data_IF_873887176052
#
_entry.id   IF_873887176052
#
_cell.length_a   1.000
_cell.length_b   1.000
_cell.length_c   1.000
_cell.angle_alpha   90.00
_cell.angle_beta   90.00
_cell.angle_gamma   90.00
#
_symmetry.space_group_name_H-M   'P 1'
#
loop_
_entity.id
_entity.type
_entity.pdbx_description
1 polymer ?
#
# COMPACT_ATOMS: atom_id res chain seq x y z
N UNK A 1 4.67 3.91 6.25
CA UNK A 1 4.70 2.33 5.42
C UNK A 1 5.33 2.67 3.76
N UNK A 2 6.02 1.98 3.69
CA UNK A 2 6.54 2.18 2.00
C UNK A 2 6.33 0.85 1.24
N UNK A 3 6.68 0.64 0.25
CA UNK A 3 6.85 -0.64 -0.63
C UNK A 3 6.47 -0.76 -1.98
N UNK A 4 5.91 -1.12 -2.70
CA UNK A 4 5.52 -0.92 -4.22
C UNK A 4 4.03 -1.48 -4.66
N UNK A 5 3.74 -0.98 -5.28
CA UNK A 5 2.33 -1.10 -5.76
C UNK A 5 2.39 -1.44 -7.45
N UNK A 6 1.56 -2.28 -8.00
CA UNK A 6 1.28 -2.64 -9.28
C UNK A 6 0.28 -2.50 -9.36
N UNK A 7 -0.14 -2.21 -10.93
CA UNK A 7 -1.23 -2.66 -11.32
C UNK A 7 -1.41 -2.60 -12.88
N UNK A 8 -1.50 -4.02 -13.41
CA UNK A 8 -1.23 -4.16 -15.46
C UNK A 8 0.10 -3.59 -15.73
N UNK A 9 0.08 -2.25 -16.52
CA UNK A 9 1.46 -1.72 -16.82
C UNK A 9 2.02 -0.69 -15.73
N UNK A 10 1.19 -0.55 -14.69
CA UNK A 10 2.08 0.55 -14.24
C UNK A 10 2.47 0.19 -12.63
N UNK A 11 3.05 0.59 -12.69
CA UNK A 11 4.44 0.38 -11.34
C UNK A 11 4.27 1.60 -10.50
N UNK A 12 4.60 1.81 -9.16
CA UNK A 12 5.24 3.19 -8.08
C UNK A 12 5.72 2.28 -7.21
N UNK A 13 6.62 3.08 -6.69
CA UNK A 13 7.01 3.18 -5.06
C UNK A 13 6.75 4.25 -4.07
N UNK A 14 6.02 3.47 -3.50
CA UNK A 14 5.82 4.22 -2.34
C UNK A 14 5.69 4.41 -0.98
N UNK A 15 5.75 5.96 -0.61
CA UNK A 15 6.01 6.27 0.80
C UNK A 15 5.15 7.18 1.21
N UNK A 16 4.13 6.25 2.24
CA UNK A 16 2.95 6.76 2.97
C UNK A 16 2.51 6.85 4.63
N UNK A 17 2.42 7.71 5.36
CA UNK A 17 1.76 7.68 6.83
C UNK A 17 0.69 6.42 6.92
N UNK A 18 0.59 5.66 6.79
CA UNK A 18 -0.42 4.87 7.07
C UNK A 18 -0.31 3.92 8.39
N UNK A 19 -1.00 3.77 9.20
CA UNK A 19 -0.76 3.18 10.89
C UNK A 19 -1.94 1.92 10.54
N UNK A 20 -1.20 0.48 10.80
CA UNK A 20 -2.75 -0.59 10.80
C UNK A 20 -2.05 -1.38 11.44
N UNK A 21 -2.23 -1.75 12.52
CA UNK A 21 -2.17 -3.33 13.06
C UNK A 21 -2.29 -4.46 12.01
N UNK A 22 -3.04 -4.34 11.24
CA UNK A 22 -2.98 -5.23 10.41
C UNK A 22 -2.19 -5.59 8.90
N UNK A 23 -1.25 -4.71 9.32
CA UNK A 23 -0.01 -4.81 7.90
C UNK A 23 1.00 -4.47 8.93
N UNK A 24 1.90 -5.60 8.18
CA UNK A 24 3.23 -6.38 9.05
C UNK A 24 3.79 -6.24 8.13
N UNK A 25 5.72 -6.16 8.45
CA UNK A 25 6.47 -6.21 7.20
C UNK A 25 6.26 -7.73 6.11
N UNK A 26 6.33 -7.31 4.74
CA UNK A 26 5.98 -8.21 4.43
C UNK A 26 4.46 -9.17 3.82
N UNK A 27 3.55 -8.40 4.96
CA UNK A 27 2.27 -9.24 4.66
C UNK A 27 1.28 -8.14 5.04
N UNK A 28 0.05 -8.18 4.20
CA UNK A 28 -1.13 -7.10 4.79
C UNK A 28 -1.79 -8.45 5.35
N UNK A 29 -2.35 -8.12 6.41
CA UNK A 29 -3.77 -9.63 7.39
C UNK A 29 -5.21 -9.04 6.70
N UNK A 30 -5.43 -8.23 6.29
CA UNK A 30 -6.73 -7.57 6.14
C UNK A 30 -7.10 -6.49 4.91
N UNK A 31 -8.07 -7.62 4.14
CA UNK A 31 -8.59 -6.47 2.90
C UNK A 31 -9.03 -5.25 3.10
N UNK A 32 -9.55 -4.77 4.65
CA UNK A 32 -9.61 -3.35 4.82
C UNK A 32 -7.96 -2.59 5.34
N UNK A 33 -7.06 -3.12 5.69
CA UNK A 33 -6.25 -2.52 5.48
C UNK A 33 -5.25 -2.17 3.99
N UNK A 34 -5.54 -2.98 3.09
CA UNK A 34 -5.30 -3.32 1.87
C UNK A 34 -6.05 -1.61 1.28
N UNK A 35 -7.28 -1.63 1.18
CA UNK A 35 -8.26 -1.06 1.02
C UNK A 35 -8.04 0.84 1.96
N UNK A 36 -7.58 0.93 2.69
CA UNK A 36 -6.95 1.91 3.63
C UNK A 36 -5.57 2.36 3.00
N UNK A 37 -4.54 1.08 3.07
CA UNK A 37 -3.28 1.64 2.15
C UNK A 37 -3.37 2.11 1.03
N UNK A 38 -4.31 1.68 -0.35
CA UNK A 38 -4.62 2.01 -1.55
C UNK A 38 -4.88 3.12 -1.53
N UNK A 39 -6.01 3.25 -0.75
CA UNK A 39 -6.58 4.88 -0.71
C UNK A 39 -5.43 5.78 -0.10
N UNK A 40 -4.86 5.67 1.05
CA UNK A 40 -3.65 6.87 1.28
C UNK A 40 -2.69 6.87 -0.27
N UNK A 41 -2.32 5.80 -0.70
CA UNK A 41 -1.35 6.35 -1.72
C UNK A 41 -2.10 6.60 -3.17
N UNK A 42 -3.11 6.26 -3.48
CA UNK A 42 -4.15 7.44 -4.56
C UNK A 42 -3.87 8.76 -4.48
N UNK A 43 -4.22 9.04 -2.50
CA UNK A 43 -4.52 10.29 -2.26
C UNK A 43 -3.01 10.66 -2.50
N UNK A 44 -1.85 10.49 -2.04
CA UNK A 44 -0.66 11.01 -1.57
C UNK A 44 -0.03 11.11 -3.22
N UNK A 45 -0.08 10.05 -4.09
CA UNK A 45 0.37 10.66 -5.80
C UNK A 45 -0.55 10.51 -6.84
N UNK A 46 -1.66 11.22 -6.17
CA UNK A 46 -2.93 11.78 -7.34
C UNK A 46 -3.09 10.53 -8.61
N UNK A 47 -3.17 9.38 -8.29
CA UNK A 47 -3.28 7.77 -8.89
C UNK A 47 -4.70 7.09 -8.41
N UNK A 48 -5.32 6.24 -9.43
CA UNK A 48 -6.13 5.15 -9.00
C UNK A 48 -6.04 4.00 -9.19
N UNK A 49 -5.10 3.52 -8.48
CA UNK A 49 -4.75 1.86 -8.12
C UNK A 49 -6.72 1.21 -7.62
N UNK A 50 -7.08 0.42 -8.13
CA UNK A 50 -8.09 -0.28 -7.66
C UNK A 50 -7.64 -1.46 -6.81
N UNK A 51 -8.39 -2.11 -6.11
CA UNK A 51 -8.09 -2.87 -4.80
C UNK A 51 -7.67 -4.27 -5.40
N UNK A 52 -7.97 -4.32 -6.91
CA UNK A 52 -7.10 -5.86 -7.41
C UNK A 52 -5.63 -5.34 -7.93
N UNK A 53 -4.77 -4.24 -7.12
CA UNK A 53 -3.51 -3.82 -7.02
C UNK A 53 -3.02 -4.78 -6.42
N UNK A 54 -1.66 -5.03 -6.58
CA UNK A 54 -0.49 -6.04 -5.88
C UNK A 54 0.22 -5.26 -5.43
N UNK A 55 0.20 -5.10 -3.57
CA UNK A 55 1.17 -4.17 -3.21
C UNK A 55 2.40 -5.49 -2.82
N UNK A 56 3.30 -5.59 -3.44
CA UNK A 56 4.85 -6.41 -2.64
C UNK A 56 6.15 -5.60 -3.34
N UNK A 57 6.89 -5.32 -2.56
CA UNK A 57 6.95 -5.46 -1.35
C UNK A 57 5.98 -4.59 -0.20
N UNK A 58 5.91 -4.80 1.02
CA UNK A 58 5.69 -3.86 1.92
C UNK A 58 6.80 -3.48 3.52
N UNK A 59 7.05 -2.47 3.43
CA UNK A 59 7.59 -2.17 4.30
C UNK A 59 6.95 -1.12 5.43
N UNK A 60 7.08 -1.40 7.17
CA UNK A 60 6.22 -0.77 7.94
C UNK A 60 7.85 -0.12 8.28
N UNK A 61 7.90 1.07 8.60
CA UNK A 61 8.71 1.93 9.52
C UNK A 61 8.16 2.13 11.03
N UNK A 62 8.91 0.59 11.78
CA UNK A 62 8.72 1.11 12.96
C UNK A 62 9.43 2.07 13.57
N UNK A 63 8.80 3.02 14.05
CA UNK A 63 9.70 4.40 14.58
C UNK A 63 9.35 3.55 16.03
#
# INVERSE_FOLDING_TARGET
MSGKIHYKHHQIDFEVRYDSEEITEGEIKSEDAKRGLIHAINQKFRVKYPLSSEIAPVHVRSF
#
